data_IF_551369829325
#
_entry.id   IF_551369829325
#
_cell.length_a   1.000
_cell.length_b   1.000
_cell.length_c   1.000
_cell.angle_alpha   90.00
_cell.angle_beta   90.00
_cell.angle_gamma   90.00
#
_symmetry.space_group_name_H-M   'P 1'
#
loop_
_entity.id
_entity.type
_entity.pdbx_description
1 polymer ?
#
# COMPACT_ATOMS: atom_id res chain seq x y z
N UNK A 1 18.97 -4.58 -14.88
CA UNK A 1 17.97 -4.82 -13.28
C UNK A 1 16.77 -4.86 -13.55
N UNK A 2 15.60 -5.43 -13.65
CA UNK A 2 14.42 -5.40 -13.99
C UNK A 2 13.25 -5.45 -12.72
N UNK A 3 12.43 -4.34 -12.91
CA UNK A 3 11.17 -4.50 -11.45
C UNK A 3 10.16 -4.47 -12.07
N UNK A 4 9.46 -5.61 -11.11
CA UNK A 4 8.12 -5.69 -11.25
C UNK A 4 7.19 -5.15 -10.07
N UNK A 5 6.17 -4.07 -10.00
CA UNK A 5 4.90 -3.48 -9.45
C UNK A 5 3.88 -5.07 -9.58
N UNK A 6 3.36 -4.89 -8.44
CA UNK A 6 2.35 -6.09 -8.43
C UNK A 6 1.08 -5.51 -7.87
N UNK A 7 0.05 -5.12 -8.38
CA UNK A 7 -1.17 -4.82 -7.58
C UNK A 7 -2.56 -5.45 -7.86
N UNK A 8 -3.61 -5.76 -6.75
CA UNK A 8 -4.68 -5.94 -7.15
C UNK A 8 -5.99 -5.21 -6.68
N UNK A 9 -6.38 -4.69 -7.71
CA UNK A 9 -7.47 -3.10 -7.29
C UNK A 9 -9.27 -3.44 -7.85
N UNK A 10 -9.82 -3.23 -6.90
CA UNK A 10 -11.06 -3.12 -7.16
C UNK A 10 -11.63 -1.60 -6.90
N UNK A 11 -12.91 -1.15 -7.60
CA UNK A 11 -13.10 0.28 -8.20
C UNK A 11 -11.74 1.26 -7.22
N UNK A 12 -10.53 1.57 -7.69
CA UNK A 12 -9.91 2.17 -7.89
C UNK A 12 -8.96 2.78 -8.87
N UNK A 13 -10.13 2.85 -10.43
CA UNK A 13 -9.92 3.43 -11.32
C UNK A 13 -9.67 5.17 -10.93
N UNK A 14 -10.10 5.76 -10.08
CA UNK A 14 -10.21 6.92 -9.70
C UNK A 14 -8.40 7.43 -9.86
N UNK A 15 -7.98 6.66 -9.30
CA UNK A 15 -6.80 6.28 -8.83
C UNK A 15 -5.58 5.71 -9.87
N UNK A 16 -5.42 5.01 -10.71
CA UNK A 16 -5.05 4.21 -11.07
C UNK A 16 -4.09 4.70 -12.03
N UNK A 17 -4.27 5.68 -12.91
CA UNK A 17 -3.30 6.53 -13.56
C UNK A 17 -2.50 7.24 -12.87
N UNK A 18 -2.74 7.79 -11.52
CA UNK A 18 -1.81 8.41 -10.76
C UNK A 18 -0.51 7.65 -10.35
N UNK A 19 -1.28 6.13 -9.46
CA UNK A 19 -0.77 5.60 -8.77
C UNK A 19 0.39 4.81 -9.77
N UNK A 20 -0.13 4.25 -11.01
CA UNK A 20 0.95 3.37 -11.73
C UNK A 20 2.42 4.62 -12.78
N UNK A 21 2.24 5.38 -13.11
CA UNK A 21 2.83 6.74 -13.14
C UNK A 21 3.68 7.11 -12.18
N UNK A 22 3.20 6.95 -11.16
CA UNK A 22 4.49 7.07 -9.78
C UNK A 22 5.21 6.56 -9.59
N UNK A 23 4.95 5.06 -9.95
CA UNK A 23 5.46 4.09 -9.52
C UNK A 23 6.83 3.65 -10.90
N UNK A 24 6.53 4.40 -12.27
CA UNK A 24 7.09 3.84 -13.38
C UNK A 24 8.71 5.09 -13.18
N UNK A 25 7.90 6.70 -12.48
CA UNK A 25 8.59 7.46 -12.25
C UNK A 25 9.64 6.95 -10.96
N UNK A 26 9.27 6.21 -10.17
CA UNK A 26 10.20 5.34 -9.46
C UNK A 26 10.90 4.83 -9.94
N UNK A 27 11.00 4.03 -11.09
CA UNK A 27 12.06 3.33 -11.82
C UNK A 27 11.60 1.73 -12.05
N UNK A 28 10.40 1.51 -11.99
CA UNK A 28 9.81 0.68 -12.06
C UNK A 28 9.33 -0.08 -13.15
N UNK A 29 10.06 -1.05 -13.79
CA UNK A 29 9.92 -1.34 -15.53
C UNK A 29 8.55 -1.99 -15.74
N UNK A 30 7.67 -2.70 -15.03
CA UNK A 30 6.55 -3.37 -15.70
C UNK A 30 5.52 -3.24 -14.31
N UNK A 31 4.18 -3.57 -15.03
CA UNK A 31 3.55 -2.96 -13.84
C UNK A 31 2.29 -4.49 -13.70
N UNK A 32 2.02 -5.25 -13.42
CA UNK A 32 1.33 -6.30 -13.46
C UNK A 32 -0.30 -5.72 -12.60
N UNK A 33 -0.71 -5.55 -13.23
CA UNK A 33 -2.32 -5.03 -12.60
C UNK A 33 -3.38 -5.90 -12.60
N UNK A 34 -3.45 -6.84 -11.71
CA UNK A 34 -5.14 -7.66 -11.65
C UNK A 34 -6.15 -6.43 -10.70
N UNK A 35 -7.54 -7.45 -11.11
CA UNK A 35 -8.79 -6.36 -10.73
C UNK A 35 -9.78 -7.82 -10.60
N UNK A 36 -10.83 -7.43 -9.87
CA UNK A 36 -11.79 -7.74 -9.90
C UNK A 36 -13.16 -7.25 -9.33
N UNK A 37 -14.47 -7.55 -9.99
CA UNK A 37 -15.68 -6.94 -9.50
C UNK A 37 -16.17 -5.74 -9.32
N UNK A 38 -15.28 -4.90 -10.30
CA UNK A 38 -15.58 -3.08 -10.88
C UNK A 38 -17.06 -3.23 -10.76
N UNK A 39 -17.24 -2.17 -10.68
CA UNK A 39 -18.51 -1.32 -11.15
C UNK A 39 -18.60 0.28 -11.26
N UNK A 40 -17.51 0.87 -10.90
CA UNK A 40 -17.01 2.41 -11.28
C UNK A 40 -16.50 2.59 -12.82
N UNK A 41 -16.24 1.73 -13.48
CA UNK A 41 -15.50 1.50 -14.95
C UNK A 41 -13.85 2.06 -14.59
N UNK A 42 -13.50 0.85 -13.77
CA UNK A 42 -12.07 0.39 -13.15
C UNK A 42 -11.35 -0.17 -14.77
N UNK A 43 -12.64 -1.27 -15.14
CA UNK A 43 -11.76 -2.12 -16.12
C UNK A 43 -11.41 -1.00 -17.25
N UNK A 44 -12.00 0.04 -18.04
CA UNK A 44 -12.05 0.67 -18.78
C UNK A 44 -10.55 1.60 -18.67
N UNK A 45 -10.62 2.26 -17.37
CA UNK A 45 -9.41 2.34 -17.09
C UNK A 45 -8.17 1.78 -17.40
N UNK A 46 -7.95 0.69 -16.74
CA UNK A 46 -6.78 -0.34 -16.70
C UNK A 46 -7.18 -1.23 -18.23
N UNK A 47 -7.47 -1.38 -19.00
CA UNK A 47 -7.59 -1.72 -20.38
C UNK A 47 -6.88 -0.47 -21.13
N UNK A 48 -7.34 0.67 -21.20
CA UNK A 48 -7.01 1.83 -21.71
C UNK A 48 -4.92 2.18 -21.55
N UNK A 49 -5.15 1.79 -20.15
CA UNK A 49 -3.44 1.96 -19.80
C UNK A 49 -2.79 0.87 -20.38
N UNK A 50 -3.45 -0.79 -20.73
CA UNK A 50 -2.77 -1.36 -20.77
C UNK A 50 -2.29 -1.50 -22.65
N UNK A 51 -2.48 -0.99 -22.93
CA UNK A 51 -1.83 -0.34 -24.52
C UNK A 51 -0.43 -0.12 -24.09
N UNK A 52 -0.15 0.48 -22.65
CA UNK A 52 1.34 0.36 -22.71
C UNK A 52 1.89 -0.53 -22.60
N UNK A 53 2.79 -1.35 -23.59
CA UNK A 53 3.55 -2.86 -23.24
C UNK A 53 4.30 -2.90 -22.05
N UNK A 54 3.99 -1.74 -20.52
CA UNK A 54 5.07 -2.02 -19.52
C UNK A 54 3.69 -2.06 -18.49
N UNK A 55 2.16 -2.66 -19.19
CA UNK A 55 1.34 -2.74 -18.27
C UNK A 55 0.91 -3.55 -18.84
N UNK A 56 0.61 -4.86 -17.67
CA UNK A 56 -0.58 -5.84 -17.65
C UNK A 56 -1.49 -5.82 -17.35
N UNK A 57 -2.48 -6.31 -17.53
CA UNK A 57 -4.31 -6.26 -17.23
C UNK A 57 -4.78 -7.41 -17.15
N UNK A 58 -5.01 -7.75 -16.19
CA UNK A 58 -5.50 -9.00 -15.73
C UNK A 58 -6.92 -9.38 -14.75
N UNK A 59 -7.76 -9.09 -15.73
CA UNK A 59 -9.48 -9.36 -14.63
C UNK A 59 -9.89 -10.86 -14.38
N UNK A 60 -10.34 -10.81 -13.10
CA UNK A 60 -10.61 -12.18 -13.02
C UNK A 60 -11.98 -12.12 -12.02
N UNK A 61 -12.92 -13.30 -12.35
CA UNK A 61 -13.64 -13.56 -11.15
C UNK A 61 -13.18 -14.39 -9.90
N UNK A 62 -12.98 -13.80 -8.65
CA UNK A 62 -12.97 -14.58 -7.32
C UNK A 62 -13.99 -16.19 -7.34
N UNK A 63 -13.30 -17.37 -6.91
CA UNK A 63 -13.91 -18.63 -6.55
C UNK A 63 -13.87 -18.72 -5.53
N UNK A 64 -15.28 -19.22 -5.12
CA UNK A 64 -15.16 -20.14 -3.80
C UNK A 64 -14.74 -18.88 -2.49
N UNK A 65 -14.47 -19.34 -1.06
CA UNK A 65 -14.33 -18.73 -0.62
C UNK A 65 -12.66 -18.21 -0.01
N UNK A 66 -12.34 -18.63 -0.66
CA UNK A 66 -10.60 -18.08 -0.39
C UNK A 66 -10.34 -16.43 -0.47
N UNK A 67 -9.74 -15.95 0.61
CA UNK A 67 -9.31 -14.65 0.35
C UNK A 67 -9.16 -14.10 -1.29
N UNK A 68 -9.67 -12.80 -1.59
CA UNK A 68 -9.34 -12.13 -2.66
C UNK A 68 -8.15 -11.61 -3.67
N UNK A 69 -6.99 -11.72 -2.50
CA UNK A 69 -6.07 -11.49 -2.83
C UNK A 69 -4.88 -12.32 -2.68
N UNK A 70 -5.06 -13.59 -1.99
CA UNK A 70 -4.62 -14.93 -2.63
C UNK A 70 -5.04 -15.20 -3.27
N UNK A 71 -6.36 -14.94 -4.25
CA UNK A 71 -6.54 -15.58 -5.36
C UNK A 71 -5.48 -14.53 -6.73
N UNK A 72 -5.15 -13.19 -5.98
CA UNK A 72 -4.81 -12.64 -7.41
C UNK A 72 -3.32 -12.71 -7.19
N UNK A 73 -2.87 -13.53 -6.08
CA UNK A 73 -1.77 -13.17 -5.55
C UNK A 73 -1.06 -14.65 -6.58
N UNK A 74 -1.94 -15.72 -6.52
CA UNK A 74 -2.06 -17.31 -7.44
C UNK A 74 -1.54 -17.02 -8.69
N UNK A 75 -2.41 -15.67 -9.39
CA UNK A 75 -2.67 -15.34 -10.62
C UNK A 75 -0.86 -14.98 -11.07
N UNK A 76 -0.42 -13.63 -10.06
CA UNK A 76 0.26 -12.83 -10.60
C UNK A 76 2.03 -14.28 -10.31
N UNK A 77 1.73 -15.36 -9.42
CA UNK A 77 3.20 -16.39 -9.62
C UNK A 77 2.98 -16.87 -10.23
N UNK A 78 1.93 -17.20 -11.38
CA UNK A 78 1.23 -18.02 -12.52
C UNK A 78 2.28 -17.22 -13.97
N UNK A 79 2.19 -15.42 -13.80
CA UNK A 79 2.03 -14.87 -15.01
C UNK A 79 4.07 -14.96 -14.95
N UNK A 80 3.89 -14.77 -16.53
CA UNK A 80 5.41 -15.14 -16.65
C UNK A 80 6.53 -13.64 -16.45
N UNK A 81 6.05 -12.50 -16.50
CA UNK A 81 6.67 -11.29 -15.84
C UNK A 81 7.38 -11.44 -14.38
N UNK A 82 6.93 -12.23 -14.03
CA UNK A 82 7.59 -12.56 -12.31
C UNK A 82 8.75 -13.55 -12.18
N UNK A 83 8.77 -14.46 -13.39
CA UNK A 83 9.83 -15.03 -13.69
C UNK A 83 10.78 -14.55 -14.39
N UNK A 84 10.75 -13.58 -15.05
CA UNK A 84 11.86 -12.68 -15.82
C UNK A 84 12.12 -11.43 -15.16
N UNK A 85 11.65 -11.47 -13.73
CA UNK A 85 11.69 -10.20 -12.99
C UNK A 85 13.09 -10.45 -12.00
N UNK A 86 14.28 -9.63 -12.09
CA UNK A 86 15.20 -9.58 -10.82
C UNK A 86 14.51 -8.92 -9.52
N UNK A 87 13.61 -7.95 -9.40
CA UNK A 87 13.16 -7.95 -8.01
C UNK A 87 11.73 -7.81 -8.70
N UNK A 88 10.51 -8.14 -7.46
CA UNK A 88 9.26 -7.39 -7.41
C UNK A 88 8.51 -7.09 -5.76
N UNK A 89 7.81 -6.62 -6.23
CA UNK A 89 6.81 -6.14 -4.36
C UNK A 89 5.29 -6.31 -5.30
N UNK A 90 4.53 -7.08 -4.32
CA UNK A 90 3.21 -6.42 -4.12
C UNK A 90 2.78 -5.61 -3.31
N UNK A 91 1.34 -5.00 -3.90
CA UNK A 91 1.24 -3.63 -2.97
C UNK A 91 0.01 -2.77 -3.23
N UNK A 92 -0.65 -2.35 -2.44
CA UNK A 92 -1.71 -1.56 -2.53
C UNK A 92 -1.76 -0.57 -3.45
N UNK A 93 -3.21 -0.39 -3.97
CA UNK A 93 -3.38 1.20 -5.03
C UNK A 93 -3.29 2.10 -4.28
N UNK A 94 -3.22 2.07 -2.47
CA UNK A 94 -3.30 3.61 -2.13
C UNK A 94 -2.06 3.66 -1.21
N UNK A 95 -0.41 3.27 -1.64
CA UNK A 95 0.52 2.53 -0.64
C UNK A 95 1.87 3.29 -1.75
N UNK A 96 1.88 4.48 -1.99
CA UNK A 96 2.88 5.43 -3.34
C UNK A 96 4.88 4.99 -2.40
N UNK A 97 5.53 4.53 -3.33
CA UNK A 97 6.79 4.44 -2.47
C UNK A 97 7.60 6.09 -2.49
N UNK A 98 7.94 6.41 -1.61
CA UNK A 98 9.14 7.14 -1.34
C UNK A 98 10.36 6.79 -1.38
N UNK A 99 11.31 7.93 -1.95
CA UNK A 99 12.50 8.23 -2.31
C UNK A 99 13.01 9.27 -1.45
N UNK A 100 13.24 9.79 -0.58
CA UNK A 100 13.66 10.93 0.03
C UNK A 100 14.61 11.31 -0.29
N UNK A 101 15.89 10.70 -1.12
CA UNK A 101 16.57 11.23 -1.06
C UNK A 101 16.71 11.83 -3.21
N UNK A 102 15.68 11.18 -3.49
CA UNK A 102 15.45 11.03 -4.76
C UNK A 102 15.98 9.74 -5.97
N UNK A 103 16.25 9.81 -6.87
CA UNK A 103 16.71 8.45 -7.49
C UNK A 103 15.75 8.03 -7.85
N UNK A 104 15.66 6.29 -8.18
CA UNK A 104 15.19 5.19 -8.59
C UNK A 104 15.70 4.25 -7.22
N UNK A 105 13.99 3.24 -7.75
CA UNK A 105 14.38 2.15 -6.92
C UNK A 105 15.50 1.38 -7.46
N UNK A 106 16.07 1.35 -8.47
CA UNK A 106 17.54 0.50 -9.06
C UNK A 106 18.65 1.97 -8.49
N UNK A 107 18.45 2.51 -8.43
CA UNK A 107 19.65 3.06 -7.48
C UNK A 107 19.46 2.95 -5.82
N UNK A 108 18.58 2.63 -5.29
CA UNK A 108 18.57 2.41 -4.15
C UNK A 108 19.12 0.49 -4.06
N UNK A 109 18.63 0.37 -4.65
CA UNK A 109 19.09 -1.11 -4.35
C UNK A 109 20.96 -1.20 -4.71
N UNK A 110 20.84 -0.53 -5.58
CA UNK A 110 22.60 -0.84 -6.29
C UNK A 110 23.49 -0.25 -5.03
N UNK A 111 22.96 0.89 -4.48
CA UNK A 111 23.68 1.95 -3.20
C UNK A 111 23.62 0.93 -1.92
N UNK A 112 22.48 -0.23 -1.86
CA UNK A 112 22.46 -0.55 -0.77
C UNK A 112 23.12 -2.42 -0.82
N UNK A 113 23.21 -2.80 -2.19
CA UNK A 113 24.21 -3.37 -2.72
C UNK A 113 25.72 -3.15 -2.25
N UNK A 114 26.11 -2.11 -3.04
CA UNK A 114 27.33 -1.78 -2.63
C UNK A 114 28.14 -1.94 -1.10
N UNK A 115 26.90 -1.35 -0.13
CA UNK A 115 27.40 -0.72 1.19
C UNK A 115 27.24 -2.19 2.14
N UNK A 116 26.24 -3.15 1.60
CA UNK A 116 26.10 -4.04 2.82
C UNK A 116 26.37 -5.24 1.97
N UNK A 117 26.57 -5.53 0.48
CA UNK A 117 26.53 -6.76 -0.83
C UNK A 117 25.40 -7.18 -0.35
N UNK A 118 25.54 -8.17 -1.69
CA UNK A 118 23.86 -8.91 -1.71
C UNK A 118 22.76 -9.34 -1.61
N UNK A 119 21.70 -8.90 -1.00
CA UNK A 119 20.41 -9.74 -0.44
C UNK A 119 19.37 -9.68 -1.19
N UNK A 120 17.94 -10.15 -0.61
CA UNK A 120 17.37 -10.41 -0.85
C UNK A 120 16.02 -10.12 -0.95
N UNK A 121 15.74 -9.59 0.33
CA UNK A 121 14.33 -8.27 0.88
C UNK A 121 14.69 -7.65 1.36
N UNK A 122 14.08 -6.46 0.79
CA UNK A 122 14.18 -4.97 1.20
C UNK A 122 12.60 -4.75 2.15
N UNK A 123 12.26 -4.51 3.13
CA UNK A 123 11.58 -4.01 3.80
C UNK A 123 10.97 -2.72 3.69
N UNK A 124 9.98 -2.40 3.33
CA UNK A 124 9.49 -1.44 2.78
C UNK A 124 8.20 -0.57 3.84
N UNK A 125 8.33 -0.37 5.59
CA UNK A 125 7.55 -0.05 6.22
C UNK A 125 6.71 1.02 5.68
N UNK A 126 4.85 0.69 6.22
CA UNK A 126 4.18 2.06 5.53
C UNK A 126 4.74 3.66 6.65
N UNK A 127 4.22 4.02 5.76
CA UNK A 127 4.00 5.51 6.67
C UNK A 127 2.52 5.95 6.38
N UNK A 128 1.93 6.37 8.14
CA UNK A 128 0.33 6.12 7.67
C UNK A 128 -0.01 7.69 7.00
N UNK A 129 -0.64 8.20 6.19
CA UNK A 129 -1.53 9.20 6.41
C UNK A 129 -2.72 9.54 6.43
N UNK A 130 -3.23 10.70 7.11
CA UNK A 130 -4.35 10.87 7.71
C UNK A 130 -5.30 11.82 6.65
N UNK A 131 -6.21 12.45 6.79
CA UNK A 131 -7.20 12.47 5.95
C UNK A 131 -6.88 14.80 5.90
N UNK A 132 -5.85 14.83 6.38
CA UNK A 132 -5.87 16.47 6.74
C UNK A 132 -7.24 17.32 6.84
N UNK A 133 -8.26 16.66 7.15
CA UNK A 133 -9.19 17.21 7.69
C UNK A 133 -9.93 17.36 6.33
N UNK A 134 -9.77 16.94 5.56
CA UNK A 134 -10.52 16.60 4.34
C UNK A 134 -11.79 16.31 4.08
N UNK A 135 -12.77 16.81 3.80
CA UNK A 135 -14.08 16.39 4.09
C UNK A 135 -14.90 16.05 2.33
N UNK A 136 -14.18 16.69 1.43
CA UNK A 136 -14.58 15.82 -0.01
C UNK A 136 -13.95 16.03 -0.61
N UNK A 137 -13.75 15.41 -1.98
CA UNK A 137 -12.79 15.18 -2.65
C UNK A 137 -12.06 16.65 -3.30
N UNK A 138 -11.07 16.38 -3.29
CA UNK A 138 -10.14 17.76 -4.05
C UNK A 138 -9.71 17.69 -5.28
N UNK A 139 -9.52 18.94 -6.01
CA UNK A 139 -8.33 18.41 -7.49
C UNK A 139 -6.38 17.91 -6.96
N UNK A 140 -5.91 17.56 -7.52
CA UNK A 140 -4.41 17.13 -7.57
C UNK A 140 -4.29 15.62 -7.01
N UNK A 141 -3.06 15.57 -7.25
CA UNK A 141 -2.18 14.41 -6.93
C UNK A 141 -2.97 13.88 -5.21
N UNK A 142 -2.83 12.77 -5.30
CA UNK A 142 -3.06 12.08 -3.84
C UNK A 142 -1.94 12.52 -2.48
N UNK A 143 -0.77 12.40 -3.24
CA UNK A 143 0.41 13.17 -2.31
C UNK A 143 0.53 14.55 -1.82
N UNK A 144 0.01 15.03 -2.66
CA UNK A 144 -0.09 16.86 -2.87
C UNK A 144 -1.24 17.11 -1.82
N UNK A 145 -2.28 16.10 -1.82
CA UNK A 145 -4.02 16.45 -1.39
C UNK A 145 -3.76 16.29 0.20
N UNK A 146 -2.76 15.22 0.19
CA UNK A 146 -2.64 14.60 1.67
C UNK A 146 -0.67 14.91 2.00
N UNK A 147 -0.60 15.77 2.88
CA UNK A 147 0.77 16.08 3.45
C UNK A 147 0.70 15.90 4.89
N UNK A 148 -0.37 15.42 5.71
CA UNK A 148 -0.14 15.09 6.78
C UNK A 148 0.01 13.65 7.28
N UNK A 149 0.93 12.97 8.11
CA UNK A 149 1.24 12.03 8.17
C UNK A 149 1.57 11.40 9.56
N UNK A 150 1.74 10.08 10.04
CA UNK A 150 2.32 9.49 11.47
C UNK A 150 3.66 9.92 11.52
N UNK A 151 4.20 10.26 12.91
CA UNK A 151 5.52 10.39 13.32
C UNK A 151 6.36 8.78 12.32
N UNK A 152 7.27 9.08 12.57
CA UNK A 152 8.32 7.84 11.35
C UNK A 152 8.38 6.85 12.67
N UNK A 153 8.68 7.24 13.95
CA UNK A 153 8.63 6.60 15.10
C UNK A 153 7.61 6.35 15.90
N UNK A 154 6.33 6.39 15.32
CA UNK A 154 4.82 5.89 15.71
C UNK A 154 4.62 4.88 16.63
N UNK A 155 4.30 5.02 17.52
CA UNK A 155 4.47 3.13 18.61
C UNK A 155 3.57 2.64 18.28
N UNK A 156 3.40 2.95 17.44
CA UNK A 156 2.05 1.95 17.31
C UNK A 156 1.83 0.80 16.23
N UNK A 157 1.76 -0.92 16.21
CA UNK A 157 1.98 -1.51 15.51
C UNK A 157 1.42 -1.88 14.17
N UNK A 158 0.36 -1.06 13.72
CA UNK A 158 0.15 -0.84 12.76
C UNK A 158 0.87 -0.42 11.86
N UNK A 159 1.63 1.04 12.67
CA UNK A 159 2.78 1.78 11.68
C UNK A 159 3.81 1.21 11.01
N UNK A 160 4.16 0.22 11.66
CA UNK A 160 5.46 -0.82 11.17
C UNK A 160 5.31 -1.70 10.50
N UNK A 161 3.80 -2.10 9.91
CA UNK A 161 3.26 -2.81 8.85
C UNK A 161 4.46 -2.88 7.27
N UNK A 162 4.56 -3.50 6.79
CA UNK A 162 5.61 -3.50 5.37
C UNK A 162 4.78 -4.05 4.17
N UNK A 163 5.51 -3.62 3.06
CA UNK A 163 5.45 -4.75 1.88
C UNK A 163 6.76 -4.98 1.71
N UNK A 164 6.97 -6.07 1.01
CA UNK A 164 8.85 -6.51 0.41
C UNK A 164 9.57 -6.20 -0.70
N UNK A 165 9.55 -5.47 -1.14
CA UNK A 165 10.90 -5.21 -2.64
C UNK A 165 11.45 -6.75 -2.21
N UNK A 166 11.64 -7.57 -3.15
CA UNK A 166 12.24 -8.76 -3.09
C UNK A 166 12.31 -9.64 -4.54
N UNK A 167 14.01 -10.53 -4.43
CA UNK A 167 14.18 -11.43 -5.61
C UNK A 167 12.79 -12.42 -5.56
N UNK A 168 12.34 -12.39 -6.82
CA UNK A 168 11.17 -13.79 -6.82
C UNK A 168 12.04 -15.22 -6.69
N UNK A 169 13.14 -15.10 -7.56
CA UNK A 169 14.47 -16.56 -7.40
C UNK A 169 14.50 -16.82 -5.88
N UNK A 170 14.67 -15.85 -5.30
CA UNK A 170 15.24 -16.01 -3.22
C UNK A 170 13.96 -16.90 -2.68
N UNK A 171 12.82 -16.79 -3.33
CA UNK A 171 11.24 -17.10 -2.17
C UNK A 171 10.59 -18.11 -2.84
N UNK A 172 9.63 -19.02 -2.70
CA UNK A 172 8.94 -19.71 -2.94
C UNK A 172 7.38 -19.25 -3.64
N UNK A 173 7.32 -18.43 -2.68
CA UNK A 173 5.93 -17.89 -3.37
C UNK A 173 5.99 -16.72 -2.94
N UNK A 174 4.91 -15.77 -3.90
CA UNK A 174 4.47 -14.03 -3.56
C UNK A 174 3.47 -14.32 -2.30
N UNK A 175 3.55 -13.31 -1.44
CA UNK A 175 2.74 -13.05 -0.02
C UNK A 175 2.40 -11.27 -0.14
N UNK A 176 1.21 -11.04 0.55
CA UNK A 176 0.37 -10.00 0.69
C UNK A 176 1.41 -9.35 1.61
N UNK A 177 2.32 -8.95 2.47
CA UNK A 177 3.42 -8.17 3.11
C UNK A 177 4.59 -8.53 2.75
N UNK A 178 4.59 -10.01 2.88
CA UNK A 178 6.08 -10.61 2.45
C UNK A 178 6.36 -11.86 2.10
N UNK A 179 7.18 -12.09 1.05
CA UNK A 179 7.27 -13.41 0.23
C UNK A 179 7.38 -14.76 0.74
N UNK A 180 6.81 -16.28 0.53
CA UNK A 180 6.65 -17.24 1.38
C UNK A 180 8.53 -18.08 1.58
N UNK A 181 9.16 -18.35 2.53
CA UNK A 181 10.33 -18.57 2.67
C UNK A 181 11.11 -19.59 1.68
N UNK A 182 12.08 -20.06 0.75
CA UNK A 182 11.89 -21.70 0.48
C UNK A 182 13.13 -21.95 2.18
N UNK A 183 12.48 -23.21 2.82
CA UNK A 183 13.06 -24.14 3.47
C UNK A 183 14.18 -24.73 3.50
N UNK A 184 15.40 -24.76 2.12
CA UNK A 184 16.42 -25.31 1.69
C UNK A 184 17.62 -23.82 2.03
N UNK A 185 16.62 -22.61 1.97
CA UNK A 185 18.02 -21.13 1.66
C UNK A 185 17.60 -20.37 2.21
N UNK A 186 17.50 -19.92 3.58
CA UNK A 186 17.64 -18.06 3.76
C UNK A 186 17.36 -17.45 3.31
N UNK A 187 16.52 -16.25 3.22
CA UNK A 187 16.99 -15.03 2.27
C UNK A 187 17.50 -14.14 3.13
N UNK A 188 18.51 -13.13 2.42
CA UNK A 188 18.97 -12.04 3.54
C UNK A 188 17.99 -11.23 3.36
N UNK A 189 17.47 -10.51 4.40
CA UNK A 189 16.69 -9.37 4.30
C UNK A 189 17.52 -7.97 5.15
N UNK A 190 17.43 -7.09 4.60
CA UNK A 190 17.55 -5.41 5.22
C UNK A 190 15.71 -5.01 5.60
N UNK A 191 16.81 -4.35 6.84
CA UNK A 191 15.37 -3.23 6.81
C UNK A 191 14.97 -2.06 5.64
N UNK A 192 14.42 -1.17 6.39
CA UNK A 192 14.42 0.13 5.69
C UNK A 192 15.73 0.79 5.52
N UNK A 193 16.35 1.29 6.57
CA UNK A 193 17.59 1.64 7.07
C UNK A 193 18.93 0.86 6.14
N UNK A 194 18.51 -0.73 5.35
CA UNK A 194 19.74 -1.15 5.19
C UNK A 194 20.43 -1.79 6.41
N UNK A 195 19.96 -2.29 7.76
CA UNK A 195 20.58 -2.87 8.42
C UNK A 195 20.29 -4.17 8.06
N UNK A 196 20.46 -5.25 8.44
CA UNK A 196 20.21 -6.85 8.72
C UNK A 196 19.32 -7.12 9.40
N UNK A 197 17.95 -7.68 8.82
CA UNK A 197 17.30 -8.01 9.88
C UNK A 197 17.45 -9.59 10.48
N UNK A 198 16.70 -9.53 11.25
CA UNK A 198 16.99 -10.64 12.49
C UNK A 198 16.81 -12.25 11.76
N UNK A 199 17.21 -13.33 11.71
CA UNK A 199 17.23 -14.49 11.32
C UNK A 199 16.03 -14.90 11.96
N UNK A 200 15.87 -15.06 13.15
CA UNK A 200 14.04 -15.39 13.39
C UNK A 200 13.09 -14.74 12.36
N UNK A 201 13.21 -13.59 12.22
CA UNK A 201 12.49 -12.66 11.21
C UNK A 201 12.53 -13.10 9.73
N UNK A 202 13.36 -13.45 9.44
CA UNK A 202 13.87 -14.02 7.89
C UNK A 202 12.58 -15.22 7.53
N UNK A 203 13.28 -16.09 8.93
CA UNK A 203 12.71 -17.49 8.58
C UNK A 203 11.33 -17.44 9.13
N UNK A 204 10.43 -16.29 9.78
CA UNK A 204 9.16 -16.54 9.58
C UNK A 204 8.16 -16.09 9.05
N UNK A 205 7.28 -16.28 8.21
CA UNK A 205 6.17 -15.99 7.42
C UNK A 205 4.94 -15.31 8.00
N UNK A 206 4.86 -15.47 9.37
CA UNK A 206 3.94 -14.85 9.49
C UNK A 206 4.69 -13.08 10.54
N UNK A 207 5.91 -12.89 9.86
CA UNK A 207 6.87 -11.57 10.78
C UNK A 207 6.52 -10.78 9.68
N UNK A 208 5.07 -9.51 9.52
CA UNK A 208 4.76 -8.98 9.15
C UNK A 208 4.77 -7.54 9.75
N UNK A 209 5.16 -6.99 10.77
CA UNK A 209 5.46 -6.11 11.26
C UNK A 209 7.10 -5.85 11.76
N UNK A 210 7.40 -4.83 11.66
CA UNK A 210 9.05 -4.63 12.12
C UNK A 210 8.80 -3.70 13.29
N UNK A 211 7.54 -3.71 14.31
CA UNK A 211 7.34 -3.51 15.34
C UNK A 211 8.41 -4.34 16.46
N UNK A 212 9.23 -2.95 17.32
CA UNK A 212 10.21 -3.58 18.12
C UNK A 212 11.54 -3.85 17.71
N UNK A 213 11.40 -3.94 16.22
CA UNK A 213 13.03 -4.26 15.07
C UNK A 213 13.45 -2.47 15.46
N UNK A 214 14.64 -2.68 16.52
CA UNK A 214 15.34 -1.30 16.50
C UNK A 214 15.42 -0.91 14.40
N UNK A 215 15.18 0.23 14.57
CA UNK A 215 15.96 0.54 12.92
C UNK A 215 16.29 1.94 12.85
N UNK A 216 17.21 2.49 11.88
CA UNK A 216 17.87 3.77 11.76
C UNK A 216 17.19 4.76 10.59
N UNK A 217 17.88 5.54 10.30
CA UNK A 217 16.89 6.48 9.42
C UNK A 217 16.53 5.86 7.93
N UNK A 218 15.32 5.62 7.69
CA UNK A 218 14.86 5.29 6.66
C UNK A 218 15.31 5.85 5.36
N UNK A 219 15.95 4.74 4.15
CA UNK A 219 16.47 4.89 2.99
C UNK A 219 14.54 5.00 2.10
N UNK A 220 14.06 4.20 2.35
CA UNK A 220 12.76 4.10 1.52
C UNK A 220 11.46 3.52 2.20
N UNK A 221 10.38 4.11 2.12
CA UNK A 221 8.96 3.34 2.79
C UNK A 221 7.80 3.69 1.37
N UNK A 222 6.57 3.26 2.08
CA UNK A 222 5.33 3.41 1.51
C UNK A 222 4.28 4.55 2.27
N UNK A 223 4.27 5.16 1.58
CA UNK A 223 3.17 6.28 2.22
C UNK A 223 2.12 5.75 1.83
N UNK A 224 1.15 5.16 3.05
CA UNK A 224 0.12 5.03 2.97
C UNK A 224 -0.99 5.51 3.41
N UNK A 225 -2.38 5.87 1.88
CA UNK A 225 -3.00 7.07 1.58
C UNK A 225 -4.49 6.11 1.79
N UNK A 226 -4.69 5.35 3.22
CA UNK A 226 -5.85 3.97 2.99
C UNK A 226 -6.90 5.26 3.44
N UNK A 227 -7.21 5.88 4.33
CA UNK A 227 -8.24 7.27 4.14
C UNK A 227 -8.81 7.85 2.90
N UNK A 228 -7.71 8.81 3.02
CA UNK A 228 -8.08 10.37 1.88
C UNK A 228 -9.36 10.81 2.40
N UNK A 229 -9.57 11.79 1.91
CA UNK A 229 -10.78 12.53 2.05
C UNK A 229 -12.10 11.75 2.92
N UNK A 230 -13.26 12.12 3.14
CA UNK A 230 -14.63 12.04 4.19
C UNK A 230 -14.79 11.20 3.06
N UNK A 231 -15.17 11.91 2.10
CA UNK A 231 -15.93 11.28 0.82
C UNK A 231 -15.72 9.93 0.24
N UNK A 232 -14.73 10.10 0.28
CA UNK A 232 -13.45 8.80 -0.24
C UNK A 232 -13.83 7.55 0.12
N UNK A 233 -13.29 8.25 1.77
CA UNK A 233 -13.60 6.65 2.61
C UNK A 233 -14.75 6.23 2.72
N UNK A 234 -15.62 7.21 2.95
CA UNK A 234 -17.26 6.42 2.96
C UNK A 234 -17.31 5.40 1.78
N UNK A 235 -17.12 6.26 0.38
CA UNK A 235 -17.32 5.36 -1.03
C UNK A 235 -16.43 3.92 -0.58
N UNK A 236 -15.18 4.08 -0.08
CA UNK A 236 -14.63 2.53 0.22
C UNK A 236 -15.12 1.86 0.99
N UNK A 237 -15.91 2.57 1.62
CA UNK A 237 -16.80 1.72 2.99
C UNK A 237 -17.67 1.20 2.32
N UNK A 238 -18.36 1.60 1.55
CA UNK A 238 -19.73 1.08 0.89
C UNK A 238 -19.24 -0.10 -0.33
N UNK A 239 -18.15 0.13 -0.65
CA UNK A 239 -17.48 -0.91 -2.10
C UNK A 239 -17.35 -2.01 -1.09
N UNK A 240 -16.89 -2.28 -0.08
CA UNK A 240 -16.39 -3.10 0.67
C UNK A 240 -14.48 -2.93 1.07
N UNK A 241 -14.25 -3.74 1.80
CA UNK A 241 -12.55 -4.73 1.23
C UNK A 241 -12.29 -5.20 0.72
N UNK A 242 -11.66 -5.72 -0.30
CA UNK A 242 -11.22 -6.69 -1.10
C UNK A 242 -10.93 -8.20 -0.50
N UNK A 243 -10.27 -7.84 0.69
CA UNK A 243 -10.09 -9.59 2.10
C UNK A 243 -10.40 -9.84 2.99
N UNK A 244 -11.26 -8.46 3.69
CA UNK A 244 -12.12 -8.59 4.72
C UNK A 244 -13.61 -8.40 5.01
N UNK A 245 -14.24 -9.07 4.06
CA UNK A 245 -15.82 -8.49 3.86
C UNK A 245 -16.70 -8.54 4.57
N UNK A 246 -16.27 -8.83 5.87
CA UNK A 246 -16.63 -8.92 7.23
C UNK A 246 -16.33 -8.10 8.60
N UNK A 247 -14.95 -7.79 7.98
CA UNK A 247 -14.22 -6.38 8.67
C UNK A 247 -14.77 -5.08 8.41
N UNK A 248 -15.62 -4.21 9.18
CA UNK A 248 -16.64 -2.84 8.94
C UNK A 248 -15.07 -2.22 8.89
N UNK A 249 -15.54 -1.04 7.39
CA UNK A 249 -14.10 0.06 7.90
C UNK A 249 -15.26 0.70 8.21
N UNK A 250 -15.18 1.24 9.89
CA UNK A 250 -15.69 2.51 10.52
C UNK A 250 -15.05 3.15 11.30
N UNK A 251 -15.29 3.42 12.49
CA UNK A 251 -14.79 4.16 13.34
C UNK A 251 -13.72 3.82 13.80
N UNK A 252 -12.96 2.73 14.17
CA UNK A 252 -11.53 2.02 14.24
C UNK A 252 -10.82 1.59 13.53
N UNK A 253 -11.16 1.53 11.92
CA UNK A 253 -10.18 1.76 10.77
C UNK A 253 -9.50 3.08 10.89
N UNK A 254 -10.55 4.37 10.75
CA UNK A 254 -10.86 5.14 10.51
C UNK A 254 -9.42 6.22 11.83
N UNK A 255 -10.23 5.77 13.04
CA UNK A 255 -9.09 6.20 14.31
C UNK A 255 -7.52 5.53 13.93
N UNK A 256 -7.33 4.04 14.00
CA UNK A 256 -6.31 3.60 13.90
C UNK A 256 -5.18 4.27 12.35
N UNK A 257 -5.69 4.77 11.82
CA UNK A 257 -5.09 5.30 10.29
C UNK A 257 -5.23 7.07 9.96
N UNK A 258 -5.91 7.65 10.84
CA UNK A 258 -6.05 9.22 10.98
C UNK A 258 -5.07 10.23 11.31
N UNK A 259 -3.53 9.87 11.41
CA UNK A 259 -2.41 9.87 11.44
C UNK A 259 -2.05 11.68 10.76
N UNK A 260 -2.66 12.99 11.59
CA UNK A 260 -1.97 14.15 10.86
C UNK A 260 -1.20 14.93 11.52
N UNK A 261 -0.49 14.06 12.60
CA UNK A 261 0.56 14.75 13.42
C UNK A 261 2.24 15.14 12.73
N UNK A 262 2.53 15.21 11.65
CA UNK A 262 3.71 15.54 10.90
C UNK A 262 3.42 16.06 9.73
N UNK A 263 3.87 16.98 8.70
CA UNK A 263 3.67 17.62 7.66
C UNK A 263 4.87 16.82 7.01
N UNK A 264 4.40 15.65 5.87
CA UNK A 264 5.02 14.65 5.65
C UNK A 264 5.51 14.70 4.03
N UNK A 265 5.87 15.67 3.68
CA UNK A 265 6.09 16.23 2.54
C UNK A 265 7.38 15.61 1.15
N UNK A 266 8.06 14.10 1.71
CA UNK A 266 9.12 13.84 1.43
C UNK A 266 8.64 13.43 0.13
N UNK A 267 8.04 13.19 -0.35
CA UNK A 267 7.32 12.31 -1.84
C UNK A 267 7.28 13.51 -2.78
N UNK A 268 6.62 14.52 -2.24
CA UNK A 268 6.31 15.78 -3.54
C UNK A 268 7.14 16.08 -4.42
N UNK A 269 8.93 16.03 -4.42
CA UNK A 269 9.81 16.19 -4.87
C UNK A 269 9.67 14.68 -6.45
N UNK A 270 9.18 13.72 -5.84
CA UNK A 270 8.41 12.79 -7.38
C UNK A 270 7.63 13.00 -8.01
N UNK A 271 6.92 13.95 -7.85
CA UNK A 271 5.64 14.25 -7.81
C UNK A 271 5.79 14.87 -9.36
N UNK A 272 6.78 15.57 -10.04
CA UNK A 272 6.97 16.29 -11.27
C UNK A 272 7.32 15.22 -12.41
N UNK A 273 8.75 14.14 -11.97
CA UNK A 273 8.19 12.76 -12.86
C UNK A 273 7.09 12.32 -12.85
N UNK A 274 6.39 11.91 -12.13
CA UNK A 274 5.13 11.26 -11.72
C UNK A 274 4.67 11.93 -13.14
N UNK A 275 4.17 13.26 -13.18
CA UNK A 275 3.39 14.09 -14.03
C UNK A 275 3.85 14.01 -15.65
N UNK A 276 5.41 13.82 -15.95
CA UNK A 276 5.57 13.35 -16.57
C UNK A 276 5.09 11.63 -17.42
N UNK A 277 5.46 10.89 -16.22
CA UNK A 277 5.52 9.69 -16.82
C UNK A 277 3.46 9.67 -16.79
N UNK A 278 2.78 10.33 -16.31
CA UNK A 278 1.16 10.31 -16.62
C UNK A 278 1.32 11.15 -18.01
N UNK A 279 1.68 11.80 -18.58
CA UNK A 279 1.40 12.31 -20.01
C UNK A 279 2.21 11.31 -21.18
N UNK A 280 2.92 10.39 -20.30
CA UNK A 280 3.95 9.54 -21.53
C UNK A 280 2.36 8.42 -21.86
N UNK A 281 1.69 8.16 -20.75
CA UNK A 281 0.67 6.75 -20.40
C UNK A 281 -0.16 7.36 -21.51
N UNK A 282 -0.85 6.00 -22.30
CA UNK A 282 -2.18 6.28 -22.83
C UNK A 282 -3.01 6.76 -22.04
N UNK A 283 -3.98 7.70 -22.48
CA UNK A 283 -4.86 9.03 -22.42
C UNK A 283 -5.97 8.12 -21.92
N UNK A 284 -6.08 8.14 -20.84
CA UNK A 284 -7.24 7.43 -19.95
C UNK A 284 -8.40 8.68 -19.02
N UNK A 285 -8.45 9.83 -19.32
CA UNK A 285 -8.80 11.19 -18.68
C UNK A 285 -10.10 10.71 -18.54
N UNK A 286 -11.10 10.54 -19.31
CA UNK A 286 -12.13 10.71 -19.90
C UNK A 286 -12.81 9.65 -18.88
N UNK A 287 -12.01 7.97 -19.00
CA UNK A 287 -12.28 6.76 -18.08
C UNK A 287 -12.57 6.69 -16.39
N UNK A 288 -11.00 7.70 -15.99
CA UNK A 288 -10.65 8.71 -14.72
C UNK A 288 -11.49 9.26 -14.61
N UNK A 289 -12.52 10.28 -15.23
CA UNK A 289 -12.93 10.95 -14.89
C UNK A 289 -14.67 10.26 -14.93
N UNK A 290 -14.81 9.54 -15.11
CA UNK A 290 -16.27 8.69 -14.73
C UNK A 290 -15.98 7.75 -13.77
N UNK A 291 -14.78 7.27 -13.38
CA UNK A 291 -14.25 6.27 -12.04
C UNK A 291 -14.85 7.50 -11.19
N UNK A 292 -14.47 8.57 -11.04
CA UNK A 292 -14.63 10.32 -10.10
C UNK A 292 -15.94 10.20 -9.74
N UNK A 293 -16.76 10.40 -10.84
CA UNK A 293 -17.74 10.52 -10.71
C UNK A 293 -19.09 9.17 -10.24
N UNK A 294 -18.16 8.32 -10.72
CA UNK A 294 -19.08 7.00 -9.88
C UNK A 294 -18.94 6.90 -8.09
N UNK A 295 -17.64 7.42 -8.01
CA UNK A 295 -17.19 7.03 -6.71
C UNK A 295 -17.95 8.02 -5.81
N UNK A 296 -18.28 9.24 -6.11
CA UNK A 296 -18.42 10.73 -5.49
C UNK A 296 -20.58 9.95 -5.84
N UNK A 297 -21.20 9.59 -6.28
CA UNK A 297 -22.39 8.84 -6.97
C UNK A 297 -22.65 8.27 -5.63
N UNK A 298 -21.66 7.15 -5.38
CA UNK A 298 -22.14 6.23 -4.66
C UNK A 298 -21.89 6.67 -2.74
N UNK A 299 -21.05 7.62 -3.50
CA UNK A 299 -20.80 8.57 -1.70
C UNK A 299 -22.26 9.46 -1.41
N UNK A 300 -22.54 9.60 -2.44
CA UNK A 300 -24.33 10.43 -2.21
C UNK A 300 -24.88 9.41 -1.67
N UNK A 301 -25.09 8.44 -2.52
CA UNK A 301 -26.60 7.37 -2.49
C UNK A 301 -26.47 6.66 -0.91
N UNK A 302 -24.69 6.72 -0.34
CA UNK A 302 -24.94 5.79 1.14
C UNK A 302 -25.52 7.04 2.12
N UNK A 303 -25.10 8.30 2.12
CA UNK A 303 -25.80 9.05 2.77
C UNK A 303 -27.59 9.54 3.02
N UNK A 304 -28.09 8.61 2.13
CA UNK A 304 -29.50 8.28 2.81
C UNK A 304 -29.79 7.26 3.47
N UNK A 305 -28.31 7.15 4.25
CA UNK A 305 -28.60 5.74 4.89
C UNK A 305 -28.39 6.74 6.58
N UNK A 306 -28.58 6.06 6.98
CA UNK A 306 -28.91 7.08 9.39
C UNK A 306 -27.63 6.71 9.74
N UNK A 307 -27.26 5.93 9.58
CA UNK A 307 -25.95 5.06 10.52
C UNK A 307 -24.52 5.38 9.49
N UNK A 308 -24.47 5.84 8.28
CA UNK A 308 -23.74 6.33 7.27
C UNK A 308 -23.44 7.56 7.73
N UNK A 309 -24.89 8.47 7.77
CA UNK A 309 -24.97 10.00 8.11
C UNK A 309 -23.89 10.29 9.51
N UNK A 310 -24.70 9.12 10.36
CA UNK A 310 -23.90 9.33 11.93
C UNK A 310 -22.45 9.31 11.95
N UNK A 311 -22.21 8.49 11.12
CA UNK A 311 -20.90 7.67 11.00
C UNK A 311 -20.08 9.15 10.23
N UNK A 312 -20.45 10.08 9.15
CA UNK A 312 -20.29 10.62 8.76
C UNK A 312 -19.68 12.13 9.76
N UNK A 313 -20.67 12.53 10.27
CA UNK A 313 -20.50 13.25 11.65
C UNK A 313 -19.63 13.05 12.13
N UNK A 314 -19.80 11.70 13.11
CA UNK A 314 -18.32 11.23 13.77
C UNK A 314 -16.88 11.40 13.07
N UNK A 315 -16.76 10.93 11.89
CA UNK A 315 -15.62 11.07 11.34
C UNK A 315 -15.05 12.65 11.45
N UNK A 316 -16.14 13.65 11.02
CA UNK A 316 -15.95 14.95 11.06
C UNK A 316 -15.39 15.57 12.48
N UNK A 317 -15.60 14.85 13.65
CA UNK A 317 -15.29 15.19 14.80
C UNK A 317 -13.92 14.75 15.41
N UNK A 318 -13.56 13.28 14.26
CA UNK A 318 -12.36 12.71 14.65
C UNK A 318 -11.24 13.43 13.83
N UNK A 319 -10.33 14.38 14.07
CA UNK A 319 -9.38 15.63 13.00
C UNK A 319 -8.11 14.44 13.36
N UNK A 320 -7.88 14.08 14.09
CA UNK A 320 -6.43 13.25 13.88
C UNK A 320 -6.31 11.94 15.12
N UNK A 321 -5.71 11.49 15.12
CA UNK A 321 -5.05 10.40 16.36
C UNK A 321 -3.41 10.90 16.76
N UNK A 322 -3.78 10.74 18.35
CA UNK A 322 -2.69 11.28 19.48
C UNK A 322 -1.81 10.17 19.24
N UNK A 323 -0.54 9.83 18.52
CA UNK A 323 0.62 9.27 19.04
C UNK A 323 0.53 9.07 20.61
N UNK A 324 0.73 7.30 20.66
CA UNK A 324 0.88 7.04 21.89
C UNK A 324 2.17 7.24 22.28
N UNK A 325 3.11 7.18 23.31
CA UNK A 325 4.55 7.49 23.98
C UNK A 325 4.66 5.70 23.58
N UNK A 326 6.11 5.94 23.75
CA UNK A 326 7.01 4.16 23.30
C UNK A 326 6.51 3.75 24.71
N UNK A 327 6.36 4.29 26.03
CA UNK A 327 5.98 3.14 27.43
C UNK A 327 4.57 2.70 27.04
N UNK A 328 3.46 3.88 26.42
CA UNK A 328 2.50 2.79 26.17
C UNK A 328 2.40 1.85 25.18
N UNK A 329 2.90 2.24 23.88
CA UNK A 329 2.91 1.05 22.78
C UNK A 329 3.60 -0.35 23.68
N UNK A 330 5.00 0.32 24.15
CA UNK A 330 5.31 -1.17 24.81
C UNK A 330 4.17 -2.31 26.08
N UNK A 331 3.59 -0.88 26.51
CA UNK A 331 2.83 -1.72 27.44
C UNK A 331 1.43 -1.92 26.87
N UNK A 332 1.04 -1.89 26.18
CA UNK A 332 0.00 -2.43 25.61
C UNK A 332 0.26 -3.58 24.54
N UNK A 333 1.53 -3.50 23.96
CA UNK A 333 1.59 -5.01 23.30
C UNK A 333 2.32 -6.31 24.18
N UNK A 334 2.46 -6.15 25.74
CA UNK A 334 2.47 -6.86 26.72
C UNK A 334 1.39 -7.58 27.32
N UNK A 335 0.76 -6.74 27.14
CA UNK A 335 -0.70 -6.73 27.65
C UNK A 335 -1.51 -7.77 26.54
N UNK A 336 -1.13 -7.50 25.06
CA UNK A 336 -1.68 -8.30 24.37
C UNK A 336 -1.36 -9.31 24.10
N UNK A 337 0.68 -9.86 24.16
CA UNK A 337 0.76 -11.11 24.38
C UNK A 337 0.37 -11.75 25.11
N UNK A 338 -0.07 -11.36 26.77
CA UNK A 338 -0.15 -11.76 27.86
C UNK A 338 -1.72 -12.61 27.45
N UNK A 339 -2.46 -11.63 26.79
CA UNK A 339 -3.95 -12.63 26.57
C UNK A 339 -3.79 -13.24 25.65
N UNK A 340 -3.23 -13.25 24.71
CA UNK A 340 -3.04 -13.65 23.46
C UNK A 340 -2.74 -15.34 24.32
N UNK A 341 -1.55 -15.83 25.24
CA UNK A 341 -1.14 -16.68 26.00
C UNK A 341 -2.30 -17.26 26.52
N UNK A 342 -2.92 -16.44 27.50
CA UNK A 342 -4.19 -17.58 28.29
C UNK A 342 -5.26 -18.04 27.46
N UNK A 343 -5.44 -17.59 26.04
CA UNK A 343 -6.20 -17.97 24.97
C UNK A 343 -6.04 -19.18 24.85
N UNK A 344 -4.58 -19.72 24.67
CA UNK A 344 -4.26 -20.85 24.13
C UNK A 344 -3.60 -22.03 25.30
N UNK A 345 -3.62 -21.46 26.65
CA UNK A 345 -4.00 -22.69 27.92
C UNK A 345 -5.99 -22.96 28.16
#
# INVERSE_FOLDING_TARGET
MSILGITCMRNDGAYALEWIAHHFAAGFDRMLVLSHGNTDGTDAVLEGLAADPRIAYVSFAPKGQKSVQWQALKLAQDHAWLGAADWAIFFDCDEFLCLPKGGTVQDLISALEAEKGAFDALALPWRLYGSGGQDMRTEGLTPERFTLGAPQDLHFPMGHLFKTLHRPSAFRALGVHRPRAKKSKPARWLGPDGGALPAGFASSDGAISLYGIGQGARRAWLNHYSLRSTEEFLAKRARGLPNHMEREIGLTYWAERNWNNEEATEILPMLEATRAEMARLPDVSREVAACVTAQSALYQATMGDIETLRLHFRLRLLTGSTPPSAQEGRDFMRAQIEILQKDKT
#
